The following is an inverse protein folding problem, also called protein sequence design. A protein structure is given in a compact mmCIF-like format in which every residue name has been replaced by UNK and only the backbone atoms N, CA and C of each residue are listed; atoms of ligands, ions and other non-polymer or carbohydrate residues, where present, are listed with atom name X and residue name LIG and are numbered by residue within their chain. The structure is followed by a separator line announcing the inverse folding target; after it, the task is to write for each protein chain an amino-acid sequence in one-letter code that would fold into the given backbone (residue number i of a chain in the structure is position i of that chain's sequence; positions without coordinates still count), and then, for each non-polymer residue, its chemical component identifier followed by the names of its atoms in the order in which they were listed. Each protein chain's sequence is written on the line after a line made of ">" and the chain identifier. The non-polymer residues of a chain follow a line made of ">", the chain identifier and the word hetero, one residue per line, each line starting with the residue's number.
data_IF_983261067357
#
_entry.id   IF_983261067357
#
_cell.length_a   1.000
_cell.length_b   1.000
_cell.length_c   1.000
_cell.angle_alpha   90.00
_cell.angle_beta   90.00
_cell.angle_gamma   90.00
#
_symmetry.space_group_name_H-M   'P 1'
#
loop_
_entity.id
_entity.type
_entity.pdbx_description
1 polymer ?
#
# COMPACT_ATOMS: atom_id res chain seq x y z
N UNK A 1 -12.62 -16.65 9.01
CA UNK A 1 -11.94 -18.29 8.61
C UNK A 1 -10.69 -18.53 9.12
N UNK A 2 -10.05 -19.32 9.12
CA UNK A 2 -8.73 -19.88 9.54
C UNK A 2 -7.74 -19.33 8.26
N UNK A 3 -6.78 -18.77 8.89
CA UNK A 3 -5.85 -18.41 7.51
C UNK A 3 -4.98 -19.85 7.40
N UNK A 4 -4.66 -20.49 6.39
CA UNK A 4 -4.05 -21.12 5.48
C UNK A 4 -2.56 -21.46 5.97
N UNK A 5 -2.98 -23.03 6.97
CA UNK A 5 -1.43 -23.07 7.17
C UNK A 5 -0.21 -23.56 6.17
N UNK A 6 1.12 -22.97 6.52
CA UNK A 6 2.24 -23.52 5.53
C UNK A 6 2.79 -25.01 6.10
N UNK A 7 2.44 -25.24 4.79
CA UNK A 7 3.19 -27.07 4.55
C UNK A 7 4.52 -26.56 4.96
N UNK A 8 5.11 -27.99 5.79
CA UNK A 8 6.16 -27.80 6.50
C UNK A 8 7.78 -27.75 5.20
N UNK A 9 7.19 -28.87 3.78
CA UNK A 9 7.89 -28.51 2.63
C UNK A 9 8.13 -27.35 2.16
N UNK A 10 7.07 -26.65 2.06
CA UNK A 10 7.22 -25.16 1.76
C UNK A 10 7.95 -24.57 2.68
N UNK A 11 7.76 -23.87 3.63
CA UNK A 11 9.01 -23.62 4.67
C UNK A 11 10.07 -24.13 4.79
N UNK A 12 10.64 -25.06 4.23
CA UNK A 12 11.86 -25.71 4.02
C UNK A 12 12.54 -25.26 2.73
N UNK A 13 11.60 -25.26 1.60
CA UNK A 13 12.27 -24.89 0.45
C UNK A 13 12.59 -23.80 0.31
N UNK A 14 11.28 -22.66 1.01
CA UNK A 14 11.62 -21.04 1.16
C UNK A 14 13.18 -21.04 1.31
N UNK A 15 13.46 -21.39 3.09
CA UNK A 15 14.74 -21.59 3.42
C UNK A 15 15.84 -21.71 2.62
N UNK A 16 15.66 -22.92 1.98
CA UNK A 16 16.77 -23.07 1.09
C UNK A 16 16.73 -22.41 -0.20
N UNK A 17 15.76 -22.20 -0.32
CA UNK A 17 15.97 -20.97 -1.81
C UNK A 17 16.58 -19.79 -1.19
N UNK A 18 16.47 -19.19 -0.19
CA UNK A 18 16.49 -17.82 0.99
C UNK A 18 18.29 -18.27 0.95
N UNK A 19 18.67 -19.16 1.07
CA UNK A 19 20.38 -20.04 1.56
C UNK A 19 21.01 -19.77 0.07
N UNK A 20 20.50 -20.04 -1.15
CA UNK A 20 20.72 -19.79 -2.03
C UNK A 20 20.55 -18.18 -2.83
N UNK A 21 20.23 -17.31 -2.35
CA UNK A 21 19.80 -16.08 -2.45
C UNK A 21 19.22 -16.03 -3.75
N UNK A 22 18.27 -16.91 -3.75
CA UNK A 22 16.86 -17.27 -5.11
C UNK A 22 15.63 -16.83 -4.46
N UNK A 23 14.39 -15.96 -5.12
CA UNK A 23 13.40 -15.57 -4.49
C UNK A 23 12.39 -16.48 -5.68
N UNK A 24 11.44 -16.83 -5.03
CA UNK A 24 10.17 -17.56 -5.96
C UNK A 24 9.70 -16.91 -7.03
N UNK A 25 10.04 -15.20 -7.02
CA UNK A 25 9.64 -14.44 -8.12
C UNK A 25 10.50 -13.95 -9.42
N UNK A 26 11.68 -14.91 -8.63
CA UNK A 26 12.67 -14.23 -9.76
C UNK A 26 13.47 -12.59 -9.40
N UNK A 27 12.85 -12.32 -8.69
CA UNK A 27 13.78 -10.93 -8.06
C UNK A 27 14.67 -11.04 -7.03
N UNK A 28 15.19 -9.60 -7.04
CA UNK A 28 16.64 -9.97 -6.32
C UNK A 28 16.58 -9.53 -4.80
N UNK A 29 17.40 -9.88 -4.00
CA UNK A 29 17.16 -9.63 -2.59
C UNK A 29 16.74 -8.62 -2.04
N UNK A 30 17.02 -7.22 -2.75
CA UNK A 30 16.92 -5.90 -2.46
C UNK A 30 15.65 -5.09 -3.66
N UNK A 31 15.28 -6.05 -4.36
CA UNK A 31 14.41 -5.07 -5.04
C UNK A 31 12.91 -5.33 -4.87
N UNK A 32 12.08 -4.31 -5.22
CA UNK A 32 10.57 -4.00 -4.38
C UNK A 32 9.78 -4.50 -5.72
N UNK A 33 9.07 -4.82 -5.45
CA UNK A 33 7.53 -5.25 -6.53
C UNK A 33 7.19 -4.16 -7.39
N UNK A 34 6.53 -4.35 -8.30
CA UNK A 34 6.40 -3.32 -9.47
C UNK A 34 5.02 -2.48 -8.44
N UNK A 35 5.09 -1.30 -8.01
CA UNK A 35 4.89 -0.52 -7.47
C UNK A 35 3.72 0.86 -8.56
N UNK A 36 2.44 -0.07 -8.74
CA UNK A 36 1.32 1.20 -9.42
C UNK A 36 0.39 2.08 -8.51
N UNK A 37 0.55 3.52 -8.79
CA UNK A 37 -0.42 4.24 -8.31
C UNK A 37 -1.12 4.91 -8.77
N UNK A 38 -2.32 4.80 -8.76
CA UNK A 38 -3.73 5.09 -9.57
C UNK A 38 -4.54 6.01 -8.30
N UNK A 39 -5.09 6.86 -9.32
CA UNK A 39 -5.75 8.08 -8.36
C UNK A 39 -7.14 8.04 -8.80
N UNK A 40 -8.26 8.29 -7.70
CA UNK A 40 -9.75 8.91 -7.69
C UNK A 40 -9.88 9.33 -8.51
N UNK A 41 -11.41 9.89 -8.55
CA UNK A 41 -12.19 10.84 -9.58
C UNK A 41 -12.06 11.84 -8.45
N UNK A 42 -12.51 11.44 -6.90
CA UNK A 42 -12.06 12.32 -5.65
C UNK A 42 -10.95 12.66 -5.29
N UNK A 43 -10.38 14.52 -4.82
CA UNK A 43 -9.28 14.69 -4.87
C UNK A 43 -8.99 13.43 -2.79
N UNK A 44 -8.01 13.54 -3.20
CA UNK A 44 -7.56 12.79 -1.40
C UNK A 44 -7.35 11.16 -1.69
N UNK A 45 -7.98 10.57 -3.01
CA UNK A 45 -8.45 9.43 -3.26
C UNK A 45 -7.44 9.07 -3.71
N UNK A 46 -6.77 7.57 -3.43
CA UNK A 46 -5.49 6.89 -3.93
C UNK A 46 -5.87 5.77 -3.64
N UNK A 47 -5.20 4.55 -4.87
CA UNK A 47 -4.93 3.66 -4.71
C UNK A 47 -3.26 3.17 -4.87
N UNK A 48 -2.82 2.17 -4.15
CA UNK A 48 -1.40 1.60 -4.12
C UNK A 48 -1.57 0.45 -4.49
N UNK A 49 -1.26 -0.26 -5.26
CA UNK A 49 -1.05 -1.46 -5.84
C UNK A 49 1.04 -1.84 -5.67
N UNK A 50 1.43 -2.69 -4.36
CA UNK A 50 2.90 -3.27 -4.47
C UNK A 50 2.42 -4.98 -4.77
N UNK A 51 2.62 -5.54 -5.99
CA UNK A 51 2.05 -6.16 -6.96
C UNK A 51 0.80 -7.19 -6.42
N UNK A 52 0.80 -7.70 -5.34
CA UNK A 52 -0.35 -8.43 -4.95
C UNK A 52 -1.28 -7.87 -3.88
N UNK A 53 -0.28 -6.53 -3.02
CA UNK A 53 -0.80 -5.99 -1.93
C UNK A 53 -1.43 -4.62 -2.14
N UNK A 54 -2.95 -4.84 -1.99
CA UNK A 54 -3.27 -3.27 -2.82
C UNK A 54 -3.75 -2.36 -1.27
N UNK A 55 -3.60 -1.00 -1.74
CA UNK A 55 -3.90 -0.32 -0.24
C UNK A 55 -4.67 0.41 -1.20
N UNK A 56 -6.03 1.42 -0.15
CA UNK A 56 -7.18 2.61 -0.26
C UNK A 56 -6.28 3.61 0.64
N UNK A 57 -6.13 4.93 -0.19
CA UNK A 57 -5.56 5.93 1.01
C UNK A 57 -7.21 6.56 0.79
N UNK A 58 -7.56 7.59 2.10
CA UNK A 58 -8.77 8.54 1.47
C UNK A 58 -8.50 9.55 2.62
N UNK A 59 -8.29 10.97 2.27
CA UNK A 59 -8.03 12.51 3.03
C UNK A 59 -9.05 12.33 3.51
N UNK A 60 -9.72 13.03 4.02
CA UNK A 60 -10.76 14.06 4.68
C UNK A 60 -10.40 14.85 5.28
N UNK A 61 -10.50 16.11 5.04
CA UNK A 61 -10.82 17.47 5.86
C UNK A 61 -11.97 18.05 6.76
N UNK A 62 -11.91 18.58 8.16
CA UNK A 62 -13.22 18.82 8.71
C UNK A 62 -12.61 20.27 9.24
N UNK A 63 -13.46 21.36 9.58
CA UNK A 63 -13.29 22.63 10.42
C UNK A 63 -13.19 22.01 11.84
N UNK A 64 -12.49 21.98 12.80
CA UNK A 64 -12.87 21.33 14.33
C UNK A 64 -12.15 22.80 15.29
N UNK A 65 -12.85 22.45 16.54
CA UNK A 65 -11.91 23.27 17.45
C UNK A 65 -10.79 22.81 17.55
N UNK A 66 -9.46 23.83 17.84
CA UNK A 66 -8.36 23.10 17.80
C UNK A 66 -8.30 22.47 19.29
N UNK A 67 -7.48 22.08 19.86
CA UNK A 67 -7.37 21.46 21.47
C UNK A 67 -7.28 22.50 22.54
N UNK A 68 -7.26 22.87 23.80
CA UNK A 68 -7.57 23.70 24.60
C UNK A 68 -5.62 24.17 24.76
N UNK A 69 -5.07 22.72 25.31
CA UNK A 69 -3.34 23.18 25.29
C UNK A 69 -2.54 23.62 24.32
N UNK A 70 -3.36 23.54 22.81
CA UNK A 70 -2.32 24.05 21.46
C UNK A 70 -3.44 24.75 20.61
N UNK A 71 -3.74 25.56 20.98
CA UNK A 71 -4.82 26.56 19.79
C UNK A 71 -4.14 26.86 18.24
N UNK A 72 -3.30 27.15 18.41
CA UNK A 72 -2.75 27.79 17.09
C UNK A 72 -2.47 26.52 15.71
N UNK A 73 -2.77 25.43 16.57
CA UNK A 73 -2.15 24.29 15.48
C UNK A 73 -3.34 23.28 15.29
N UNK A 74 -3.97 22.80 14.10
CA UNK A 74 -4.59 21.38 13.75
C UNK A 74 -4.27 20.42 14.10
N UNK A 75 -5.03 19.43 13.96
CA UNK A 75 -5.36 18.02 14.50
C UNK A 75 -5.59 17.37 13.14
N UNK A 76 -4.49 16.09 12.97
CA UNK A 76 -4.34 15.08 11.91
C UNK A 76 -4.54 14.13 12.45
N UNK A 77 -5.52 12.93 12.45
CA UNK A 77 -5.82 11.61 12.78
C UNK A 77 -5.63 10.51 11.86
N UNK A 78 -5.14 9.78 11.77
CA UNK A 78 -4.45 8.54 10.64
C UNK A 78 -5.28 7.23 11.62
N UNK A 79 -5.98 6.75 10.53
CA UNK A 79 -6.47 5.86 11.28
C UNK A 79 -6.03 4.72 9.68
N UNK A 80 -6.08 3.27 10.63
CA UNK A 80 -5.68 1.80 9.58
C UNK A 80 -6.47 1.34 9.96
N UNK A 81 -6.89 0.67 9.35
CA UNK A 81 -8.27 -0.13 9.00
C UNK A 81 -7.48 -1.54 8.29
N UNK A 82 -8.00 -2.79 8.88
CA UNK A 82 -7.83 -4.02 8.26
C UNK A 82 -8.93 -4.37 7.80
N UNK A 83 -9.29 -4.65 6.53
CA UNK A 83 -10.51 -5.67 6.10
C UNK A 83 -10.46 -6.53 6.32
N UNK A 84 -11.61 -7.15 6.61
CA UNK A 84 -11.59 -8.76 6.39
C UNK A 84 -11.69 -9.04 4.52
N UNK A 85 -11.64 -8.28 3.82
CA UNK A 85 -11.22 -9.09 2.55
C UNK A 85 -10.02 -9.21 2.62
N UNK A 86 -8.83 -8.50 3.20
CA UNK A 86 -7.60 -8.67 3.17
C UNK A 86 -6.67 -9.91 4.07
N UNK A 87 -7.46 -10.95 4.95
CA UNK A 87 -6.97 -12.01 5.01
C UNK A 87 -8.22 -12.26 5.57
N UNK A 88 -8.32 -13.85 5.91
CA UNK A 88 -9.23 -14.73 6.13
C UNK A 88 -9.04 -14.38 7.72
N UNK A 89 -8.03 -14.08 8.87
CA UNK A 89 -7.67 -14.28 9.60
C UNK A 89 -7.64 -12.99 10.15
N UNK A 90 -7.90 -11.97 9.54
CA UNK A 90 -8.80 -10.66 10.09
C UNK A 90 -10.12 -10.74 10.44
N UNK A 91 -10.22 -10.99 11.33
CA UNK A 91 -11.58 -11.02 12.40
C UNK A 91 -12.04 -9.18 12.52
N UNK A 92 -13.19 -8.37 12.66
CA UNK A 92 -13.42 -7.47 12.52
C UNK A 92 -12.75 -7.39 14.32
N UNK A 93 -12.31 -6.90 14.79
CA UNK A 93 -11.89 -6.96 15.89
C UNK A 93 -11.99 -4.69 16.02
N UNK A 94 -12.65 -4.78 17.51
CA UNK A 94 -12.63 -3.46 17.74
C UNK A 94 -11.48 -2.38 17.25
N UNK A 95 -11.61 -0.82 16.19
CA UNK A 95 -10.28 -0.57 16.17
C UNK A 95 -9.46 -0.36 17.33
N UNK A 96 -8.60 -0.80 17.64
CA UNK A 96 -7.28 -0.42 18.50
C UNK A 96 -6.93 1.02 18.32
N UNK A 97 -7.29 2.13 18.70
CA UNK A 97 -7.71 3.19 19.16
C UNK A 97 -6.20 3.96 19.58
N UNK A 98 -5.45 3.85 18.53
CA UNK A 98 -4.37 4.11 18.49
C UNK A 98 -4.22 6.01 18.86
N UNK A 99 -3.34 6.25 20.00
CA UNK A 99 -3.82 7.68 20.25
C UNK A 99 -3.14 8.68 19.28
N UNK A 100 -3.92 9.85 18.98
CA UNK A 100 -3.52 10.66 18.02
C UNK A 100 -2.17 11.29 18.05
N UNK A 101 -1.58 10.78 17.20
CA UNK A 101 -0.10 11.84 16.86
C UNK A 101 -0.42 13.10 16.00
N UNK A 102 0.03 13.99 17.46
CA UNK A 102 0.03 15.32 16.13
C UNK A 102 1.35 15.63 14.93
N UNK A 103 1.24 15.71 14.37
CA UNK A 103 2.51 15.98 13.05
C UNK A 103 2.07 17.06 12.27
N UNK A 104 3.06 18.03 12.28
CA UNK A 104 2.93 19.04 10.73
C UNK A 104 4.35 18.39 10.46
N UNK A 105 3.37 17.82 8.53
CA UNK A 105 4.57 17.32 7.75
C UNK A 105 4.96 17.77 7.32
N UNK A 106 6.15 18.22 7.49
CA UNK A 106 7.14 19.24 6.50
C UNK A 106 7.85 18.30 5.65
N UNK A 107 8.06 16.78 5.69
CA UNK A 107 8.74 16.16 4.86
C UNK A 107 7.99 14.55 4.74
N UNK A 108 7.83 13.64 3.62
CA UNK A 108 7.31 12.94 3.35
C UNK A 108 8.33 11.54 3.38
N UNK A 109 8.23 10.72 4.83
CA UNK A 109 8.94 9.92 5.14
C UNK A 109 8.00 8.50 4.35
N UNK A 110 8.87 7.67 4.13
CA UNK A 110 8.69 6.30 3.35
C UNK A 110 8.78 5.15 4.19
N UNK A 111 8.60 4.37 4.61
CA UNK A 111 9.21 3.01 5.11
C UNK A 111 9.26 1.98 4.34
N UNK A 112 10.63 1.52 4.23
CA UNK A 112 11.61 0.67 3.79
C UNK A 112 11.35 -0.66 5.08
N UNK A 113 10.94 -1.97 4.48
CA UNK A 113 11.02 -3.21 5.69
C UNK A 113 11.65 -4.24 5.03
N UNK A 114 12.39 -4.47 6.02
CA UNK A 114 13.76 -5.39 5.88
C UNK A 114 13.13 -6.69 6.70
N UNK A 115 13.55 -8.15 6.04
CA UNK A 115 12.54 -9.48 6.88
C UNK A 115 14.27 -10.16 7.07
N UNK A 116 14.65 -10.39 7.78
CA UNK A 116 15.67 -11.11 8.45
C UNK A 116 15.27 -12.92 8.38
N UNK A 117 16.13 -13.19 8.21
CA UNK A 117 15.65 -15.39 7.92
C UNK A 117 17.44 -15.82 8.88
N UNK A 118 17.04 -17.25 8.93
CA UNK A 118 18.20 -17.86 10.00
C UNK A 118 18.65 -16.64 11.47
N UNK A 119 18.26 -16.13 11.99
CA UNK A 119 18.82 -15.23 12.78
C UNK A 119 19.76 -14.14 12.50
N UNK A 120 19.05 -13.57 11.07
CA UNK A 120 20.05 -12.84 10.64
C UNK A 120 20.75 -12.56 9.66
N UNK A 121 21.04 -13.84 9.08
CA UNK A 121 22.27 -14.00 8.17
C UNK A 121 22.12 -13.52 6.75
N UNK A 122 20.23 -13.80 6.39
CA UNK A 122 19.90 -13.36 5.44
C UNK A 122 19.23 -12.29 5.29
N UNK A 123 18.79 -11.43 4.59
CA UNK A 123 18.51 -9.91 4.57
C UNK A 123 17.39 -9.99 3.24
N UNK A 124 16.15 -9.77 3.53
CA UNK A 124 15.56 -9.32 2.33
C UNK A 124 14.51 -7.99 1.91
N UNK A 125 14.65 -7.41 0.93
CA UNK A 125 13.37 -6.30 1.23
C UNK A 125 12.37 -6.04 0.14
N UNK A 126 11.15 -6.24 1.07
CA UNK A 126 9.54 -6.08 0.35
C UNK A 126 9.65 -8.09 0.77
N UNK A 127 9.50 -8.62 1.90
CA UNK A 127 8.75 -9.62 1.91
C UNK A 127 7.08 -10.15 1.26
N UNK A 128 7.44 -10.95 0.32
CA UNK A 128 5.86 -11.57 0.11
C UNK A 128 5.02 -12.17 1.30
N UNK A 129 3.47 -12.47 1.17
CA UNK A 129 3.08 -13.07 2.30
C UNK A 129 3.90 -14.20 2.63
N UNK A 130 4.23 -15.10 1.59
CA UNK A 130 5.04 -16.44 2.28
C UNK A 130 6.32 -16.61 2.52
N UNK A 131 6.82 -15.33 2.69
CA UNK A 131 8.25 -14.86 2.99
C UNK A 131 7.81 -14.11 4.17
N UNK A 132 7.02 -13.66 4.75
CA UNK A 132 6.60 -13.27 5.94
C UNK A 132 6.32 -14.31 7.59
N UNK A 133 5.46 -15.06 6.41
CA UNK A 133 5.60 -16.74 7.49
C UNK A 133 6.52 -17.21 7.41
N UNK A 134 7.71 -17.12 7.39
CA UNK A 134 9.17 -18.12 7.07
C UNK A 134 10.25 -16.92 8.12
N UNK A 135 10.19 -15.86 8.24
CA UNK A 135 10.94 -14.94 8.67
C UNK A 135 10.69 -14.67 10.44
N UNK A 136 11.96 -14.81 10.28
CA UNK A 136 12.55 -14.98 11.93
C UNK A 136 12.02 -13.21 12.84
N UNK A 137 12.54 -12.36 11.60
CA UNK A 137 11.98 -10.88 12.20
C UNK A 137 12.12 -9.85 11.04
N UNK A 138 11.75 -8.62 11.30
CA UNK A 138 11.47 -7.60 10.34
C UNK A 138 11.77 -6.61 10.97
N UNK A 139 12.89 -5.55 10.31
CA UNK A 139 13.46 -4.25 10.41
C UNK A 139 12.71 -3.09 9.49
N UNK A 140 11.82 -2.32 10.03
CA UNK A 140 11.16 -1.36 9.92
C UNK A 140 12.32 0.25 9.63
N UNK A 141 12.40 0.59 8.87
CA UNK A 141 12.89 2.12 8.72
C UNK A 141 12.61 3.29 7.98
N UNK A 142 12.07 4.11 8.91
CA UNK A 142 11.15 4.85 7.80
C UNK A 142 12.45 6.72 7.45
N UNK A 143 12.72 6.38 6.48
CA UNK A 143 13.63 7.68 6.16
C UNK A 143 12.84 8.96 4.99
N UNK A 144 13.23 9.91 5.25
CA UNK A 144 12.92 10.93 3.91
C UNK A 144 13.85 10.99 2.97
N UNK A 145 13.48 11.52 2.13
CA UNK A 145 13.95 12.31 1.18
C UNK A 145 15.50 12.54 1.44
N UNK A 146 15.86 13.61 1.97
CA UNK A 146 17.09 13.80 2.74
C UNK A 146 17.40 12.88 3.80
N UNK A 147 17.17 11.64 3.30
CA UNK A 147 18.63 10.17 4.37
C UNK A 147 18.62 10.46 5.54
N UNK A 148 16.95 11.34 6.15
CA UNK A 148 17.35 11.14 7.59
C UNK A 148 16.51 10.49 8.09
N UNK A 149 17.01 9.68 9.29
CA UNK A 149 16.03 8.49 9.60
C UNK A 149 15.05 9.16 10.47
N UNK A 150 13.40 8.82 10.30
CA UNK A 150 12.73 8.96 10.89
C UNK A 150 12.05 8.22 12.34
N UNK A 151 12.23 6.98 11.74
CA UNK A 151 11.98 5.79 12.53
C UNK A 151 12.49 4.93 12.63
N UNK A 152 12.91 3.92 13.53
CA UNK A 152 13.22 2.59 13.63
C UNK A 152 12.55 1.43 14.09
N UNK A 153 12.09 0.54 13.58
CA UNK A 153 11.21 -0.42 14.31
C UNK A 153 12.19 -2.17 14.41
N UNK A 154 12.01 -2.69 15.30
CA UNK A 154 12.49 -4.33 15.13
C UNK A 154 11.40 -4.67 15.93
N UNK A 155 11.36 -6.34 14.71
CA UNK A 155 10.39 -6.95 15.60
C UNK A 155 10.72 -8.36 15.22
N UNK A 156 9.99 -9.44 15.99
CA UNK A 156 10.48 -10.90 15.49
C UNK A 156 11.57 -11.19 16.45
N UNK A 157 12.04 -10.60 17.25
CA UNK A 157 13.06 -11.66 18.53
C UNK A 157 14.20 -11.61 18.44
N UNK A 158 14.68 -11.16 16.72
CA UNK A 158 16.30 -11.09 16.27
C UNK A 158 17.13 -10.37 16.58
N UNK A 159 18.64 -10.92 16.72
CA UNK A 159 19.82 -10.30 17.12
C UNK A 159 20.47 -9.64 16.40
N UNK A 160 20.25 -8.20 16.34
CA UNK A 160 20.64 -7.23 14.91
C UNK A 160 22.15 -7.12 15.18
N UNK A 161 23.29 -6.98 14.57
CA UNK A 161 24.54 -6.16 14.68
C UNK A 161 24.49 -4.96 14.56
N UNK A 162 24.82 -4.08 14.87
CA UNK A 162 25.27 -2.67 14.79
C UNK A 162 25.70 -2.40 12.90
N UNK A 163 26.28 -3.58 12.40
CA UNK A 163 26.98 -3.34 11.21
C UNK A 163 25.81 -3.75 10.16
N UNK A 164 24.45 -3.96 10.42
CA UNK A 164 23.58 -4.96 9.71
C UNK A 164 22.84 -3.57 9.57
N UNK A 165 22.31 -3.22 10.48
CA UNK A 165 21.62 -1.83 11.11
C UNK A 165 22.02 -1.07 9.85
N UNK A 166 23.21 -0.82 10.17
CA UNK A 166 23.93 0.57 9.31
C UNK A 166 23.84 0.10 7.81
N UNK A 167 23.88 -1.34 7.33
CA UNK A 167 23.79 -1.55 5.39
C UNK A 167 21.91 -1.36 5.41
N UNK A 168 21.10 -2.17 6.33
CA UNK A 168 19.90 -1.37 6.09
C UNK A 168 19.53 -0.22 5.85
N UNK A 169 19.99 0.61 6.49
CA UNK A 169 20.17 2.29 6.76
C UNK A 169 20.38 2.50 5.20
N UNK A 170 21.67 2.54 4.68
CA UNK A 170 21.98 2.52 3.53
C UNK A 170 21.14 2.12 2.59
N UNK A 171 20.63 0.98 2.35
CA UNK A 171 20.00 0.54 1.24
C UNK A 171 18.35 1.50 1.14
N UNK A 172 17.91 1.54 2.30
CA UNK A 172 16.43 2.18 2.57
C UNK A 172 17.02 3.69 1.78
N UNK A 173 18.26 4.10 1.93
CA UNK A 173 18.20 5.64 1.21
C UNK A 173 17.98 5.71 0.04
N UNK A 174 18.15 4.41 -0.30
CA UNK A 174 18.39 4.35 -1.96
C UNK A 174 17.16 4.17 -2.51
N UNK A 175 16.13 3.15 -1.48
CA UNK A 175 15.36 2.85 -1.99
C UNK A 175 13.80 3.62 -1.79
N UNK A 176 14.24 4.61 -0.57
CA UNK A 176 13.00 6.08 -0.41
C UNK A 176 13.58 6.97 -1.71
N UNK A 177 14.55 6.90 -2.14
CA UNK A 177 14.85 8.07 -3.14
C UNK A 177 14.18 7.99 -4.53
N UNK A 178 14.12 6.27 -4.60
CA UNK A 178 13.48 5.66 -6.04
C UNK A 178 12.43 5.44 -5.54
N UNK A 179 11.60 5.82 -4.43
CA UNK A 179 10.30 5.80 -4.47
C UNK A 179 9.42 7.21 -4.36
N UNK A 180 10.45 7.83 -3.82
CA UNK A 180 9.77 9.08 -3.83
C UNK A 180 9.86 10.34 -5.10
N UNK A 181 10.63 10.07 -5.69
CA UNK A 181 10.75 9.90 -7.28
C UNK A 181 9.21 9.50 -8.61
N UNK A 182 9.40 8.28 -7.97
CA UNK A 182 7.96 7.63 -8.97
C UNK A 182 6.49 8.33 -8.24
N UNK A 183 6.78 8.63 -6.82
CA UNK A 183 5.25 9.43 -6.36
C UNK A 183 5.52 10.49 -7.07
N UNK A 184 6.13 11.61 -7.03
CA UNK A 184 6.36 12.79 -7.46
C UNK A 184 5.64 13.00 -9.16
N UNK A 185 6.59 11.82 -10.12
CA UNK A 185 6.39 11.42 -10.82
C UNK A 185 4.84 11.34 -11.73
N UNK A 186 4.41 10.25 -10.69
CA UNK A 186 2.52 10.15 -10.58
C UNK A 186 1.62 11.20 -10.10
N UNK A 187 2.18 12.44 -9.48
CA UNK A 187 1.62 13.39 -8.91
C UNK A 187 1.43 14.42 -10.21
N UNK A 188 2.64 14.58 -10.71
CA UNK A 188 2.89 15.48 -12.04
C UNK A 188 2.21 15.03 -12.93
N UNK A 189 1.62 13.46 -13.13
CA UNK A 189 1.27 12.76 -14.61
C UNK A 189 -0.46 12.83 -14.40
N UNK A 190 -1.19 12.67 -12.71
CA UNK A 190 -2.42 13.56 -12.57
C UNK A 190 -2.76 14.82 -12.78
N UNK A 191 -2.15 15.21 -12.41
CA UNK A 191 -2.28 16.84 -12.66
C UNK A 191 -2.51 17.69 -13.99
N UNK A 192 -1.55 16.61 -14.83
CA UNK A 192 -1.47 17.22 -16.20
C UNK A 192 -2.63 16.50 -16.71
N UNK A 193 -3.25 15.11 -16.46
CA UNK A 193 -4.64 14.41 -16.91
C UNK A 193 -5.83 15.47 -16.32
N UNK A 194 -6.10 16.13 -15.49
CA UNK A 194 -7.23 16.67 -14.90
C UNK A 194 -6.93 18.34 -15.65
N UNK A 195 -6.03 18.73 -15.97
CA UNK A 195 -5.51 19.89 -16.88
C UNK A 195 -6.12 19.70 -18.09
N UNK A 196 -5.69 18.70 -18.65
CA UNK A 196 -6.33 18.24 -20.01
C UNK A 196 -7.64 17.90 -19.96
N UNK A 197 -8.35 17.86 -18.90
CA UNK A 197 -10.31 17.39 -19.13
C UNK A 197 -10.09 15.91 -19.38
N UNK A 198 -8.74 14.99 -19.14
CA UNK A 198 -8.91 13.35 -19.48
C UNK A 198 -9.84 12.71 -18.15
N UNK A 199 -10.70 12.07 -18.68
CA UNK A 199 -11.27 11.22 -17.26
C UNK A 199 -9.99 10.36 -16.17
N UNK A 200 -10.74 10.94 -14.64
CA UNK A 200 -9.83 10.41 -13.90
C UNK A 200 -11.04 9.01 -12.97
N UNK A 201 -10.10 7.96 -12.75
CA UNK A 201 -10.48 7.12 -11.65
C UNK A 201 -10.24 5.46 -11.50
N UNK A 202 -10.64 4.75 -10.95
CA UNK A 202 -9.91 3.59 -10.38
C UNK A 202 -10.35 2.42 -11.61
N UNK A 203 -11.73 3.14 -12.63
CA UNK A 203 -12.08 2.40 -13.25
C UNK A 203 -11.30 2.15 -14.44
N UNK A 204 -10.63 3.32 -14.72
CA UNK A 204 -9.70 3.64 -16.01
C UNK A 204 -8.66 3.36 -15.57
N UNK A 205 -8.06 3.44 -14.97
CA UNK A 205 -6.90 2.74 -14.18
C UNK A 205 -6.75 1.38 -14.35
N UNK A 206 -8.02 0.30 -14.53
CA UNK A 206 -7.58 -0.93 -14.57
C UNK A 206 -7.12 -1.13 -15.94
N UNK A 207 -6.66 -2.36 -16.30
CA UNK A 207 -6.50 -2.79 -17.35
C UNK A 207 -7.26 -3.38 -18.25
N UNK A 208 -7.84 -2.37 -19.31
CA UNK A 208 -9.13 -3.30 -19.95
C UNK A 208 -8.72 -4.33 -20.74
N UNK A 209 -7.25 -5.24 -20.70
CA UNK A 209 -7.08 -6.17 -21.66
C UNK A 209 -7.19 -7.28 -20.71
N UNK A 210 -7.93 -7.19 -19.49
CA UNK A 210 -8.22 -8.97 -19.12
C UNK A 210 -9.33 -9.09 -18.55
N UNK A 211 -10.12 -10.79 -19.27
CA UNK A 211 -11.11 -11.34 -19.53
C UNK A 211 -12.08 -11.01 -17.95
N UNK A 212 -11.42 -10.28 -16.50
CA UNK A 212 -12.30 -10.03 -15.62
C UNK A 212 -12.62 -8.87 -16.02
N UNK A 213 -12.73 -7.93 -16.78
CA UNK A 213 -13.05 -6.41 -16.80
C UNK A 213 -13.71 -6.33 -18.54
N UNK A 214 -14.98 -5.82 -18.19
CA UNK A 214 -15.85 -5.47 -19.25
C UNK A 214 -16.06 -3.66 -19.06
N UNK A 215 -15.31 -2.93 -19.53
CA UNK A 215 -16.50 -1.53 -19.72
C UNK A 215 -16.55 -1.09 -20.86
N UNK A 216 -17.82 -1.12 -20.43
CA UNK A 216 -19.15 -0.64 -21.89
C UNK A 216 -19.82 0.78 -21.66
N UNK A 217 -19.82 1.63 -22.56
CA UNK A 217 -20.38 2.54 -22.65
C UNK A 217 -22.04 2.58 -22.41
N UNK A 218 -22.81 3.04 -21.72
CA UNK A 218 -23.87 2.43 -21.74
C UNK A 218 -24.90 3.54 -23.13
N UNK A 219 -25.30 3.34 -24.18
CA UNK A 219 -25.92 3.81 -24.99
C UNK A 219 -27.31 4.13 -24.88
N UNK A 220 -27.70 5.20 -24.08
CA UNK A 220 -29.51 5.48 -24.14
C UNK A 220 -30.08 5.20 -24.76
N UNK A 221 -31.10 4.42 -24.87
CA UNK A 221 -32.20 3.42 -26.07
C UNK A 221 -32.83 4.40 -25.68
N UNK A 222 -33.55 5.77 -26.48
CA UNK A 222 -34.69 6.86 -25.73
C UNK A 222 -36.21 5.37 -25.97
N UNK A 223 -36.69 4.77 -24.69
CA UNK A 223 -37.97 4.23 -24.98
C UNK A 223 -39.20 5.03 -24.13
N UNK A 224 -39.38 6.44 -24.82
CA UNK A 224 -40.41 7.15 -24.45
C UNK A 224 -41.49 6.69 -25.92
N UNK A 225 -41.05 6.37 -26.96
CA UNK A 225 -42.60 5.64 -28.08
C UNK A 225 -42.92 4.78 -27.19
N UNK A 226 -42.09 3.43 -26.72
CA UNK A 226 -42.98 2.12 -26.13
C UNK A 226 -43.73 2.85 -24.95
N UNK A 227 -43.33 3.47 -23.85
CA UNK A 227 -43.85 4.10 -22.92
C UNK A 227 -45.29 4.70 -23.27
N UNK A 228 -45.57 5.45 -24.30
CA UNK A 228 -46.81 5.69 -25.18
C UNK A 228 -47.12 4.27 -25.93
N UNK A 229 -47.14 3.94 -26.29
CA UNK A 229 -48.17 2.81 -26.69
C UNK A 229 -48.35 1.82 -25.93
N UNK A 230 -47.45 1.92 -24.72
CA UNK A 230 -48.16 0.57 -24.11
C UNK A 230 -49.52 1.30 -23.15
N UNK A 231 -48.95 2.61 -23.12
CA UNK A 231 -50.39 3.15 -22.13
C UNK A 231 -51.62 3.41 -23.01
N UNK A 232 -51.92 3.47 -25.13
CA UNK A 232 -52.94 3.64 -25.11
C UNK A 232 -53.25 2.05 -25.48
N UNK A 233 -52.75 1.30 -25.28
CA UNK A 233 -53.07 0.18 -25.11
C UNK A 233 -53.87 -0.78 -23.62
N UNK A 234 -53.80 0.28 -23.11
CA UNK A 234 -54.44 -0.27 -21.60
C UNK A 234 -55.88 0.62 -21.14
N UNK A 235 -55.79 1.23 -21.97
CA UNK A 235 -57.38 2.18 -22.14
C UNK A 235 -58.25 1.18 -22.97
#
# INVERSE_FOLDING_TARGET
>A
MKDTPLSNCERDFLLKAIEEKKRLDGRQTYDYRKIKISFGTDYGCCFVDLGQTRVMAQVSCELVAPKENRPNEGIMFFNIELSPMASPGFEQGSPEERDPIPLSIYHMPISVSFAFFQQGTYLLVDPCEREERVMDGLLVIAMNKHREICSIQSSGGIMLLKEQVMRCSKIAGVKVSEITELISEALLNDRKARKAGGKCGFAESMPQDRITALKKDETPVEMTDVTETANGIIQ
#
